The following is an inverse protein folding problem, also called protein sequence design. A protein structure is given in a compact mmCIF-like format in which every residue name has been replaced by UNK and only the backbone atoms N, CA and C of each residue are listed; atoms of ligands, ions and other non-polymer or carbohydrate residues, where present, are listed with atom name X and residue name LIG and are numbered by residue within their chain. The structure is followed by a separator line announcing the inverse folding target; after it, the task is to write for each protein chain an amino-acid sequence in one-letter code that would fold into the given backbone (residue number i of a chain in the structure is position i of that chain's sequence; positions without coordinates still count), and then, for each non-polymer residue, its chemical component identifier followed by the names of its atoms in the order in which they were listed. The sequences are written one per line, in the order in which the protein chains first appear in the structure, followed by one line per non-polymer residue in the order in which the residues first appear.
data_IF_684073228251
#
_entry.id   IF_684073228251
#
_cell.length_a   1.000
_cell.length_b   1.000
_cell.length_c   1.000
_cell.angle_alpha   90.00
_cell.angle_beta   90.00
_cell.angle_gamma   90.00
#
_symmetry.space_group_name_H-M   'P 1'
#
loop_
_entity.id
_entity.type
_entity.pdbx_description
1 polymer ?
#
# COMPACT_ATOMS: atom_id res chain seq x y z
N UNK A 1 -23.96 -6.83 0.80
CA UNK A 1 -22.49 -6.25 0.60
C UNK A 1 -22.50 -5.16 -0.07
N UNK A 2 -22.08 -4.08 0.25
CA UNK A 2 -21.95 -2.58 -0.34
C UNK A 2 -20.63 -2.61 -1.24
N UNK A 3 -21.60 -1.96 -2.22
CA UNK A 3 -20.63 -2.02 -3.54
C UNK A 3 -20.06 -0.13 -3.42
N UNK A 4 -18.90 -0.10 -3.20
CA UNK A 4 -18.55 1.27 -3.72
C UNK A 4 -17.60 1.47 -4.94
N UNK A 5 -18.25 2.72 -5.45
CA UNK A 5 -17.26 2.82 -6.73
C UNK A 5 -16.82 4.22 -6.90
N UNK A 6 -15.17 3.78 -7.50
CA UNK A 6 -14.35 5.07 -7.03
C UNK A 6 -14.13 5.63 -8.61
N UNK A 7 -13.85 6.66 -9.36
CA UNK A 7 -13.79 7.16 -10.40
C UNK A 7 -12.60 7.86 -9.78
N UNK A 8 -11.67 7.48 -10.91
CA UNK A 8 -10.25 8.16 -10.94
C UNK A 8 -9.93 8.81 -12.04
N UNK A 9 -9.38 9.82 -12.18
CA UNK A 9 -9.05 10.52 -13.29
C UNK A 9 -7.55 10.25 -12.81
N UNK A 10 -6.91 9.37 -14.92
CA UNK A 10 -5.51 9.15 -14.64
C UNK A 10 -4.99 9.61 -15.97
N UNK A 11 -3.59 10.15 -16.39
CA UNK A 11 -3.20 10.75 -17.36
C UNK A 11 -2.81 9.28 -18.29
N UNK A 12 -2.41 9.49 -19.56
CA UNK A 12 -2.58 8.25 -20.70
C UNK A 12 -1.31 7.80 -20.41
N UNK A 13 -0.40 8.22 -20.11
CA UNK A 13 0.85 7.47 -19.86
C UNK A 13 0.58 6.53 -18.40
N UNK A 14 0.06 7.01 -17.41
CA UNK A 14 -0.15 6.15 -16.12
C UNK A 14 -1.37 5.38 -16.60
N UNK A 15 -2.11 5.53 -17.50
CA UNK A 15 -2.99 4.52 -17.63
C UNK A 15 -2.30 3.19 -18.67
N UNK A 16 -1.34 3.59 -19.41
CA UNK A 16 -0.86 2.22 -19.78
C UNK A 16 0.12 1.28 -19.31
N UNK A 17 0.79 2.48 -18.45
CA UNK A 17 1.97 1.15 -17.53
C UNK A 17 0.55 0.59 -16.58
N UNK A 18 -0.15 0.55 -16.11
CA UNK A 18 -1.57 0.16 -15.32
C UNK A 18 -2.09 -0.93 -16.45
N UNK A 19 -1.89 -0.95 -17.86
CA UNK A 19 -2.92 -1.99 -18.44
C UNK A 19 -1.68 -2.84 -18.95
N UNK A 20 -0.54 -2.28 -18.90
CA UNK A 20 0.69 -3.39 -19.17
C UNK A 20 1.17 -4.19 -17.92
N UNK A 21 0.56 -3.48 -17.02
CA UNK A 21 1.43 -4.59 -15.28
C UNK A 21 -0.07 -5.50 -15.04
N UNK A 22 -1.33 -4.80 -15.89
CA UNK A 22 -2.56 -5.86 -15.19
C UNK A 22 -2.13 -6.89 -16.58
N UNK A 23 -1.66 -6.95 -17.93
CA UNK A 23 -1.62 -7.65 -18.60
C UNK A 23 -0.66 -9.08 -17.87
N UNK A 24 0.69 -8.09 -17.66
CA UNK A 24 1.89 -8.73 -17.35
C UNK A 24 1.75 -10.08 -16.15
N UNK A 25 0.88 -9.58 -15.23
CA UNK A 25 -0.01 -10.66 -13.95
C UNK A 25 -1.27 -10.90 -14.52
N UNK A 26 -1.73 -10.86 -16.05
CA UNK A 26 -2.79 -11.78 -16.23
C UNK A 26 -4.28 -11.68 -15.04
N UNK A 27 -4.19 -10.52 -14.55
CA UNK A 27 -5.11 -9.65 -14.01
C UNK A 27 -5.96 -8.35 -14.77
N UNK A 28 -7.25 -8.56 -14.24
CA UNK A 28 -7.93 -6.83 -14.87
C UNK A 28 -7.18 -6.07 -14.72
N UNK A 29 -7.86 -4.57 -15.28
CA UNK A 29 -7.38 -3.01 -15.40
C UNK A 29 -7.33 -3.25 -13.97
N UNK A 30 -8.97 -3.62 -13.67
CA UNK A 30 -9.70 -3.19 -12.00
C UNK A 30 -8.89 -3.81 -11.04
N UNK A 31 -8.61 -5.27 -11.18
CA UNK A 31 -7.94 -6.19 -10.21
C UNK A 31 -6.50 -5.66 -9.72
N UNK A 32 -5.84 -5.07 -11.04
CA UNK A 32 -4.30 -4.44 -10.16
C UNK A 32 -4.39 -2.81 -9.77
N UNK A 33 -5.44 -2.23 -10.28
CA UNK A 33 -5.82 -1.00 -9.66
C UNK A 33 -6.23 -1.11 -8.02
N UNK A 34 -7.10 -2.26 -8.05
CA UNK A 34 -7.39 -2.38 -6.66
C UNK A 34 -6.57 -2.70 -5.67
N UNK A 35 -5.52 -3.80 -6.26
CA UNK A 35 -4.66 -4.13 -5.94
C UNK A 35 -3.35 -3.18 -5.75
N UNK A 36 -3.09 -2.44 -6.18
CA UNK A 36 -2.28 -1.04 -5.70
C UNK A 36 -2.85 -0.44 -4.95
N UNK A 37 -3.87 0.21 -5.04
CA UNK A 37 -4.89 0.87 -3.99
C UNK A 37 -4.81 0.11 -2.28
N UNK A 38 -5.28 -1.08 -2.50
CA UNK A 38 -4.83 -1.95 -1.58
C UNK A 38 -3.03 -2.40 -1.11
N UNK A 39 -2.35 -2.18 -2.19
CA UNK A 39 -1.20 -2.23 -2.14
C UNK A 39 -0.22 -1.27 -1.60
N UNK A 40 -0.67 0.02 -1.03
CA UNK A 40 -0.42 1.28 -0.26
C UNK A 40 0.22 0.99 1.25
N UNK A 41 -0.71 -0.03 1.39
CA UNK A 41 -0.84 -0.49 2.92
C UNK A 41 0.23 -0.86 3.18
N UNK A 42 0.67 -2.32 1.91
CA UNK A 42 1.60 -2.97 2.42
C UNK A 42 3.08 -2.78 2.55
N UNK A 43 3.35 -1.72 3.61
CA UNK A 43 4.52 -2.29 4.12
C UNK A 43 4.37 -3.13 5.04
N UNK A 44 5.04 -4.08 4.31
CA UNK A 44 5.60 -5.30 5.24
C UNK A 44 5.03 -5.45 6.37
N UNK A 45 3.71 -6.36 6.88
CA UNK A 45 3.74 -6.22 8.58
C UNK A 45 4.66 -6.86 9.36
N UNK A 46 5.52 -7.16 9.16
CA UNK A 46 6.89 -7.78 9.92
C UNK A 46 7.62 -6.25 9.99
N UNK A 47 7.82 -5.64 9.02
CA UNK A 47 8.61 -4.61 9.21
C UNK A 47 7.81 -3.32 9.85
N UNK A 48 6.97 -3.43 9.79
CA UNK A 48 5.83 -2.24 10.34
C UNK A 48 5.79 -2.91 12.26
N UNK A 49 5.50 -4.26 12.34
CA UNK A 49 5.38 -5.06 13.97
C UNK A 49 7.00 -4.39 14.18
N UNK A 50 7.80 -5.15 13.91
CA UNK A 50 9.85 -4.42 13.86
C UNK A 50 9.60 -3.31 14.48
N UNK A 51 9.21 -2.35 13.61
CA UNK A 51 9.59 -0.50 13.65
C UNK A 51 8.42 -0.06 15.04
N UNK A 52 7.68 -0.90 15.31
CA UNK A 52 6.88 -0.69 16.62
C UNK A 52 7.32 -0.41 17.63
N UNK A 53 8.37 -2.14 17.44
CA UNK A 53 8.74 -2.74 18.71
C UNK A 53 10.13 -1.60 19.21
N UNK A 54 10.92 -1.32 18.09
CA UNK A 54 12.20 -0.12 18.33
C UNK A 54 11.58 1.05 18.80
N UNK A 55 10.88 1.47 18.27
CA UNK A 55 9.95 2.78 18.37
C UNK A 55 9.65 3.07 19.89
N UNK A 56 8.61 1.84 20.71
CA UNK A 56 8.54 1.46 22.01
C UNK A 56 9.93 1.68 22.88
N UNK A 57 10.84 1.26 22.82
CA UNK A 57 12.08 0.79 23.11
C UNK A 57 12.94 2.13 23.11
N UNK A 58 12.75 3.24 22.43
CA UNK A 58 13.56 4.55 22.27
C UNK A 58 12.59 4.58 23.10
N UNK A 59 11.35 5.20 22.95
CA UNK A 59 10.92 5.90 24.20
C UNK A 59 10.34 5.71 25.90
N UNK A 60 11.14 4.58 26.00
CA UNK A 60 11.44 3.81 26.85
C UNK A 60 12.78 4.38 27.45
N UNK A 61 13.54 3.73 26.78
CA UNK A 61 14.99 4.82 26.49
C UNK A 61 15.09 6.21 27.48
N UNK A 62 14.50 7.14 26.44
CA UNK A 62 14.20 8.30 26.67
C UNK A 62 13.62 8.71 28.15
N UNK A 63 12.12 8.28 28.27
CA UNK A 63 11.73 8.40 29.59
C UNK A 63 12.49 7.70 30.99
N UNK A 64 14.08 6.81 30.72
CA UNK A 64 14.50 6.32 31.83
C UNK A 64 15.78 7.29 32.18
N UNK A 65 15.97 8.45 31.14
CA UNK A 65 17.19 8.96 30.61
C UNK A 65 17.04 11.05 31.45
N UNK A 66 15.35 10.99 31.63
CA UNK A 66 14.61 12.28 32.23
C UNK A 66 13.91 12.33 33.57
#
# INVERSE_FOLDING_TARGET
MARVVLEIEIDTQLYRLLKSSAETNHLSLEEECCRRLEGGEHRSRYLQALLAELRAEDEQRRAKSH
#
